data_IF_309237135734
#
_entry.id   IF_309237135734
#
_cell.length_a   1.000
_cell.length_b   1.000
_cell.length_c   1.000
_cell.angle_alpha   90.00
_cell.angle_beta   90.00
_cell.angle_gamma   90.00
#
_symmetry.space_group_name_H-M   'P 1'
#
loop_
_entity.id
_entity.type
_entity.pdbx_description
1 polymer ?
#
# COMPACT_ATOMS: atom_id res chain seq x y z
N UNK A 1 -9.55 29.13 -12.18
CA UNK A 1 -10.01 27.15 -11.45
C UNK A 1 -8.60 26.66 -11.12
N UNK A 2 -9.41 25.72 -10.24
CA UNK A 2 -8.41 24.87 -10.05
C UNK A 2 -7.32 24.75 -9.07
N UNK A 3 -7.96 25.28 -7.69
CA UNK A 3 -7.46 24.76 -6.72
C UNK A 3 -6.35 24.02 -6.12
N UNK A 4 -4.83 24.28 -5.92
CA UNK A 4 -3.62 23.74 -5.33
C UNK A 4 -3.99 22.62 -4.04
N UNK A 5 -4.64 21.22 -3.95
CA UNK A 5 -4.83 20.99 -2.67
C UNK A 5 -3.28 20.69 -2.15
N UNK A 6 -2.83 21.03 -1.04
CA UNK A 6 -1.57 21.06 -0.44
C UNK A 6 -1.47 19.77 -0.03
N UNK A 7 -0.58 19.16 -0.40
CA UNK A 7 0.45 17.78 0.26
C UNK A 7 0.81 18.33 1.40
N UNK A 8 0.68 18.33 2.43
CA UNK A 8 1.28 18.24 4.10
C UNK A 8 1.10 16.92 4.75
N UNK A 9 2.71 16.59 4.61
CA UNK A 9 2.92 15.50 5.75
C UNK A 9 2.83 14.19 6.04
N UNK A 10 4.22 13.67 5.46
CA UNK A 10 4.78 12.38 5.68
C UNK A 10 5.25 11.40 4.36
N UNK A 11 6.77 11.97 4.81
CA UNK A 11 7.41 12.34 4.08
C UNK A 11 8.29 10.55 3.49
N UNK A 12 7.57 9.62 2.92
CA UNK A 12 7.73 8.41 2.12
C UNK A 12 8.54 8.71 1.00
N UNK A 13 10.04 8.37 1.21
CA UNK A 13 10.99 8.59 -0.18
C UNK A 13 10.20 7.84 -1.71
N UNK A 14 10.03 8.46 -2.42
CA UNK A 14 9.33 8.17 -3.99
C UNK A 14 10.47 6.96 -4.21
N UNK A 15 9.83 5.96 -4.10
CA UNK A 15 10.46 4.71 -4.59
C UNK A 15 10.52 4.64 -5.97
N UNK A 16 10.95 4.88 -7.29
CA UNK A 16 11.51 5.01 -8.49
C UNK A 16 11.16 3.87 -8.96
N UNK A 17 9.48 3.79 -9.65
CA UNK A 17 9.15 2.33 -10.24
C UNK A 17 7.79 2.97 -11.17
N UNK A 18 8.10 2.70 -12.00
CA UNK A 18 7.22 3.84 -13.74
C UNK A 18 5.90 4.10 -12.89
N UNK A 19 5.53 4.92 -12.53
CA UNK A 19 4.10 5.55 -11.65
C UNK A 19 2.78 5.41 -12.63
N UNK A 20 1.86 4.36 -12.75
CA UNK A 20 1.00 4.44 -13.04
C UNK A 20 -0.02 5.52 -12.46
N UNK A 21 -0.59 6.85 -12.91
CA UNK A 21 -1.80 7.89 -12.04
C UNK A 21 -2.24 7.00 -10.93
N UNK A 22 -1.76 7.13 -9.64
CA UNK A 22 -2.45 6.77 -8.37
C UNK A 22 -4.02 6.54 -8.61
N UNK A 23 -4.51 7.17 -9.35
CA UNK A 23 -6.10 7.44 -9.66
C UNK A 23 -6.95 6.27 -10.44
N UNK A 24 -5.99 5.80 -11.36
CA UNK A 24 -6.30 4.49 -12.20
C UNK A 24 -5.57 3.11 -11.33
N UNK A 25 -5.04 3.42 -10.18
CA UNK A 25 -4.57 1.98 -9.66
C UNK A 25 -5.69 1.34 -8.25
N UNK A 26 -6.28 -0.23 -8.87
CA UNK A 26 -6.97 -0.64 -8.46
C UNK A 26 -5.75 -0.64 -6.50
N UNK A 27 -7.22 -0.56 -5.54
CA UNK A 27 -6.13 -0.52 -3.58
C UNK A 27 -7.02 -1.69 -3.43
N UNK A 28 -7.01 -2.89 -2.71
CA UNK A 28 -7.05 -3.54 -1.86
C UNK A 28 -6.32 -3.70 -0.50
N UNK A 29 -7.50 -3.47 0.63
CA UNK A 29 -7.46 -3.46 1.58
C UNK A 29 -6.60 -4.56 2.47
N UNK A 30 -5.29 -4.65 2.99
CA UNK A 30 -4.54 -5.50 3.67
C UNK A 30 -4.84 -5.73 4.70
N UNK A 31 -4.18 -4.91 5.59
CA UNK A 31 -3.99 -4.84 7.04
C UNK A 31 -4.60 -2.95 7.77
N UNK A 32 -4.63 -3.19 8.46
CA UNK A 32 -4.92 -1.75 9.29
C UNK A 32 -4.19 -1.57 11.07
N UNK A 33 -3.29 -0.73 10.85
CA UNK A 33 -2.43 -0.49 12.03
C UNK A 33 -2.99 0.43 13.33
N UNK A 34 -2.51 0.76 13.95
CA UNK A 34 -2.72 1.68 15.09
C UNK A 34 -1.81 2.02 15.49
N UNK A 35 -0.37 2.50 14.68
CA UNK A 35 0.67 3.36 14.50
C UNK A 35 1.38 2.96 13.46
N UNK A 36 1.57 4.44 13.24
CA UNK A 36 2.63 4.60 11.12
C UNK A 36 3.60 3.84 11.16
N UNK A 37 4.24 3.54 12.32
CA UNK A 37 5.69 3.09 12.24
C UNK A 37 5.44 1.43 11.87
N UNK A 38 4.75 0.63 12.63
CA UNK A 38 3.98 -0.59 12.08
C UNK A 38 3.65 -0.96 10.64
N UNK A 39 2.73 0.41 10.30
CA UNK A 39 2.72 0.13 8.52
C UNK A 39 3.84 -0.06 7.66
N UNK A 40 4.94 1.18 8.13
CA UNK A 40 6.77 1.28 7.16
C UNK A 40 7.01 -0.27 7.70
N UNK A 41 6.90 -0.47 8.85
CA UNK A 41 8.06 -1.91 8.80
C UNK A 41 7.46 -2.72 8.41
N UNK A 42 5.95 -2.93 8.16
CA UNK A 42 5.47 -3.96 7.30
C UNK A 42 5.47 -4.04 6.15
N UNK A 43 5.12 -3.16 5.34
CA UNK A 43 5.80 -2.72 4.20
C UNK A 43 7.31 -2.90 3.98
N UNK A 44 8.16 -2.46 4.68
CA UNK A 44 9.67 -2.35 4.69
C UNK A 44 9.83 -4.02 4.61
N UNK A 45 9.35 -4.85 5.52
CA UNK A 45 9.67 -6.58 5.34
C UNK A 45 9.23 -6.82 4.06
N UNK A 46 7.94 -6.63 3.94
CA UNK A 46 7.13 -7.91 2.37
C UNK A 46 7.76 -7.03 1.30
N UNK A 47 8.41 -5.75 1.19
CA UNK A 47 9.78 -4.91 0.16
C UNK A 47 10.65 -5.94 -0.05
N UNK A 48 11.04 -6.66 0.76
CA UNK A 48 12.71 -7.42 0.92
C UNK A 48 12.14 -8.67 0.52
N UNK A 49 11.13 -8.97 0.81
CA UNK A 49 10.66 -10.29 0.31
C UNK A 49 10.19 -10.51 -0.81
N UNK A 50 9.38 -9.56 -1.21
CA UNK A 50 8.79 -9.82 -2.44
C UNK A 50 8.45 -8.59 -3.11
N UNK A 51 9.60 -8.02 -3.48
CA UNK A 51 9.87 -6.47 -4.10
C UNK A 51 9.04 -6.51 -5.04
N UNK A 52 8.19 -7.44 -5.86
CA UNK A 52 7.11 -7.53 -7.24
C UNK A 52 6.18 -6.82 -6.27
N UNK A 53 5.40 -7.46 -5.09
CA UNK A 53 4.38 -6.43 -4.47
C UNK A 53 4.38 -4.76 -4.43
N UNK A 54 3.22 -4.25 -4.86
CA UNK A 54 3.34 -3.19 -4.65
C UNK A 54 1.93 -2.35 -3.61
N UNK A 55 2.98 -2.36 -2.40
CA UNK A 55 2.46 -1.99 -0.87
C UNK A 55 2.66 -0.43 -0.98
N UNK A 56 1.28 -0.02 -0.07
CA UNK A 56 1.57 1.06 0.00
C UNK A 56 0.45 1.85 1.66
N UNK A 57 0.44 2.51 2.32
CA UNK A 57 -0.10 3.11 3.54
C UNK A 57 -0.85 4.29 3.35
N UNK A 58 -1.86 4.38 4.10
CA UNK A 58 -3.03 5.27 3.96
C UNK A 58 -3.52 5.40 5.48
N UNK A 59 -3.34 7.22 5.93
CA UNK A 59 -3.77 7.10 7.09
C UNK A 59 -5.52 7.83 6.93
N UNK A 60 -6.50 6.60 7.75
CA UNK A 60 -7.53 6.58 7.75
C UNK A 60 -8.16 7.26 8.64
N UNK A 61 -8.03 8.13 9.32
CA UNK A 61 -8.26 8.85 10.94
C UNK A 61 -8.17 7.85 11.92
N UNK A 62 -7.85 8.60 13.16
CA UNK A 62 -8.28 7.76 14.79
C UNK A 62 -7.04 7.30 14.87
N UNK A 63 -6.23 7.75 13.82
CA UNK A 63 -4.48 7.34 14.39
C UNK A 63 -5.00 5.79 14.02
N UNK A 64 -5.69 5.26 13.14
CA UNK A 64 -5.62 3.78 11.83
C UNK A 64 -4.57 4.00 10.84
N UNK A 65 -4.11 3.22 10.05
CA UNK A 65 -3.13 2.81 8.96
C UNK A 65 -3.52 1.91 8.58
N UNK A 66 -4.17 2.00 7.47
CA UNK A 66 -4.49 1.27 6.57
C UNK A 66 -3.27 1.19 5.20
N UNK A 67 -2.56 -0.56 5.29
CA UNK A 67 -1.81 -0.89 4.48
C UNK A 67 -2.64 -1.52 3.04
N UNK A 68 -2.60 -0.70 2.02
CA UNK A 68 -2.91 -1.72 0.54
C UNK A 68 -2.12 -2.23 -0.21
N UNK A 69 -2.85 -3.03 -0.97
CA UNK A 69 -1.75 -3.41 -2.35
C UNK A 69 -2.92 -3.02 -3.63
N UNK A 70 -1.31 -2.42 -4.26
CA UNK A 70 -1.90 -1.48 -5.84
C UNK A 70 -1.73 -2.55 -6.47
N UNK A 71 -2.60 -2.56 -7.29
CA UNK A 71 -2.59 -3.09 -8.64
C UNK A 71 -3.00 -2.44 -10.29
N UNK A 72 -2.62 -2.79 -11.00
CA UNK A 72 -3.33 -2.56 -12.09
C UNK A 72 -4.15 -3.31 -13.22
N UNK A 73 -3.95 -4.80 -12.61
CA UNK A 73 -4.95 -5.44 -13.29
C UNK A 73 -5.06 -6.58 -12.19
N UNK A 74 -5.92 -7.66 -12.98
CA UNK A 74 -6.58 -8.75 -11.82
C UNK A 74 -5.42 -9.96 -11.98
N UNK A 75 -4.43 -9.77 -12.76
CA UNK A 75 -3.38 -10.78 -12.66
C UNK A 75 -2.51 -10.43 -11.86
N UNK A 76 -2.18 -9.00 -11.73
CA UNK A 76 -1.17 -9.03 -10.78
C UNK A 76 -1.86 -8.62 -9.12
N UNK A 77 -2.96 -8.26 -9.12
CA UNK A 77 -4.21 -8.64 -8.01
C UNK A 77 -3.93 -10.22 -7.64
N UNK A 78 -4.08 -11.04 -8.66
CA UNK A 78 -4.46 -12.17 -7.92
C UNK A 78 -2.79 -13.06 -7.17
N UNK A 79 -1.19 -12.43 -8.12
CA UNK A 79 -0.10 -12.98 -7.61
C UNK A 79 -0.18 -12.16 -6.45
N UNK A 80 -0.53 -10.87 -6.62
CA UNK A 80 -0.32 -10.10 -5.08
C UNK A 80 -1.09 -10.61 -3.62
N UNK A 81 -2.25 -11.01 -4.09
CA UNK A 81 -2.71 -12.37 -2.71
C UNK A 81 -2.15 -13.24 -2.97
N UNK A 82 -1.63 -14.32 -3.45
CA UNK A 82 -1.06 -15.15 -3.68
C UNK A 82 0.19 -15.30 -2.70
N UNK A 83 1.10 -14.24 -3.08
CA UNK A 83 2.53 -13.70 -1.93
C UNK A 83 1.73 -13.47 -0.82
N UNK A 84 1.06 -12.50 -0.23
CA UNK A 84 0.65 -12.08 0.51
C UNK A 84 0.10 -13.32 1.52
N UNK A 85 -0.70 -14.37 0.91
CA UNK A 85 -1.62 -15.43 1.65
C UNK A 85 -0.02 -16.39 1.89
N UNK A 86 1.09 -16.10 1.07
CA UNK A 86 2.15 -17.32 1.47
C UNK A 86 3.35 -16.54 2.51
N UNK A 87 2.78 -15.33 2.91
CA UNK A 87 3.21 -14.28 4.17
C UNK A 87 2.75 -14.52 5.59
N UNK A 88 1.42 -15.44 5.48
CA UNK A 88 0.78 -15.39 6.80
C UNK A 88 -0.44 -14.12 6.21
N UNK A 89 -0.42 -13.54 5.74
CA UNK A 89 -1.39 -12.11 5.93
C UNK A 89 -2.62 -12.84 5.28
N UNK A 90 -3.78 -12.61 5.85
CA UNK A 90 -5.09 -12.57 5.56
C UNK A 90 -5.60 -11.84 5.62
N UNK A 91 -6.24 -11.43 4.12
CA UNK A 91 -6.91 -10.41 2.99
C UNK A 91 -8.19 -10.36 4.27
N UNK A 92 -8.09 -8.83 4.89
CA UNK A 92 -9.59 -8.81 5.23
C UNK A 92 -10.62 -8.32 3.84
N UNK A 93 -11.93 -9.62 4.23
CA UNK A 93 -12.87 -9.82 3.16
C UNK A 93 -13.69 -8.21 2.91
#
# INVERSE_FOLDING_TARGET
MSRHLQYVRGGSSALKGKRVPYEREGKLGVLVFHRPYRAEAFISYLKTQAPSLRLDWFHIGLNRFRVVLLYRDRTELSKGKQLLQNFGVSLSR
#
